data_IF_233919388303
#
_entry.id   IF_233919388303
#
_cell.length_a   1.000
_cell.length_b   1.000
_cell.length_c   1.000
_cell.angle_alpha   90.00
_cell.angle_beta   90.00
_cell.angle_gamma   90.00
#
_symmetry.space_group_name_H-M   'P 1'
#
loop_
_entity.id
_entity.type
_entity.pdbx_description
1 polymer ?
#
# COMPACT_ATOMS: atom_id res chain seq x y z
N UNK A 1 26.61 -1.78 -12.11
CA UNK A 1 26.66 -1.66 -10.82
C UNK A 1 25.94 -0.73 -10.22
N UNK A 2 25.31 -1.15 -9.19
CA UNK A 2 23.68 -0.24 -9.02
C UNK A 2 24.84 0.92 -8.04
N UNK A 3 23.77 2.06 -8.41
CA UNK A 3 23.97 3.28 -7.58
C UNK A 3 23.49 3.09 -5.65
N UNK A 4 24.65 3.46 -5.02
CA UNK A 4 24.88 3.03 -3.39
C UNK A 4 23.11 4.06 -3.52
N UNK A 5 22.93 5.27 -3.78
CA UNK A 5 21.50 5.61 -3.72
C UNK A 5 20.45 5.04 -3.95
N UNK A 6 20.48 4.06 -4.92
CA UNK A 6 19.43 3.62 -5.33
C UNK A 6 19.35 2.31 -4.19
N UNK A 7 20.30 1.79 -4.03
CA UNK A 7 20.58 0.84 -2.90
C UNK A 7 19.96 1.30 -1.66
N UNK A 8 20.23 2.23 -1.11
CA UNK A 8 19.79 2.78 0.04
C UNK A 8 18.46 3.28 0.00
N UNK A 9 17.65 3.72 -0.94
CA UNK A 9 16.17 4.32 -1.20
C UNK A 9 15.47 2.59 -1.18
N UNK A 10 15.97 1.11 -1.79
CA UNK A 10 15.42 0.43 -1.95
C UNK A 10 15.14 -0.25 -0.65
N UNK A 11 16.55 0.27 0.17
CA UNK A 11 16.58 -0.73 1.33
C UNK A 11 15.53 0.56 2.62
N UNK A 12 15.57 1.26 2.29
CA UNK A 12 14.42 2.38 3.09
C UNK A 12 13.18 2.13 2.88
N UNK A 13 12.34 1.71 1.68
CA UNK A 13 11.30 0.83 1.30
C UNK A 13 11.52 -0.33 1.52
N UNK A 14 11.74 -1.02 2.14
CA UNK A 14 11.87 -2.08 2.46
C UNK A 14 11.15 -2.33 3.95
N UNK A 15 9.98 -3.32 4.00
CA UNK A 15 9.24 -3.91 5.72
C UNK A 15 8.54 -4.57 5.65
N UNK A 16 8.32 -4.84 6.44
CA UNK A 16 7.63 -6.24 7.57
C UNK A 16 6.29 -6.37 6.32
N UNK A 17 6.10 -5.43 5.77
CA UNK A 17 4.45 -5.51 4.81
C UNK A 17 4.51 -6.59 3.31
N UNK A 18 4.24 -7.02 3.09
CA UNK A 18 4.03 -8.20 1.75
C UNK A 18 2.43 -7.90 1.33
N UNK A 19 2.47 -7.42 0.15
CA UNK A 19 0.98 -6.89 -0.42
C UNK A 19 1.12 -8.22 -1.36
N UNK A 20 -0.08 -8.74 -1.45
CA UNK A 20 -0.24 -10.22 -1.94
C UNK A 20 -0.73 -9.48 -4.08
N UNK A 21 -0.06 -9.79 -4.24
CA UNK A 21 -0.86 -9.43 -5.90
C UNK A 21 -0.58 -10.38 -6.73
N UNK A 22 -1.72 -10.82 -7.81
CA UNK A 22 -1.56 -11.38 -8.72
C UNK A 22 -0.78 -11.65 -9.97
N UNK A 23 -0.59 -10.29 -10.60
CA UNK A 23 0.32 -10.47 -10.99
C UNK A 23 2.02 -10.44 -11.48
N UNK A 24 1.88 -9.73 -9.90
CA UNK A 24 3.32 -9.98 -9.55
C UNK A 24 3.62 -11.18 -8.04
N UNK A 25 4.14 -12.42 -8.53
CA UNK A 25 4.27 -12.97 -7.37
C UNK A 25 4.99 -13.47 -6.26
N UNK A 26 6.14 -12.50 -6.13
CA UNK A 26 7.24 -11.96 -5.72
C UNK A 26 7.82 -10.31 -5.22
N UNK A 27 6.84 -9.77 -4.58
CA UNK A 27 7.36 -8.54 -4.10
C UNK A 27 7.77 -8.71 -2.81
N UNK A 28 8.91 -7.51 -2.77
CA UNK A 28 10.01 -7.68 -1.39
C UNK A 28 8.52 -6.91 -1.01
N UNK A 29 8.98 -7.43 0.59
CA UNK A 29 8.29 -6.06 1.48
C UNK A 29 8.54 -4.79 1.64
N UNK A 30 7.22 -4.20 2.15
CA UNK A 30 7.29 -2.68 1.93
C UNK A 30 7.30 -1.75 3.72
N UNK A 31 7.75 -0.91 3.56
CA UNK A 31 7.37 -0.05 5.12
C UNK A 31 5.86 0.05 5.17
N UNK A 32 5.78 1.07 6.19
CA UNK A 32 4.31 0.66 6.97
C UNK A 32 3.77 2.29 6.04
N UNK A 33 4.65 2.95 5.48
CA UNK A 33 4.70 4.40 5.46
C UNK A 33 4.77 4.20 3.81
N UNK A 34 4.97 3.36 3.09
CA UNK A 34 5.08 2.39 1.99
C UNK A 34 3.44 2.16 1.90
N UNK A 35 3.21 1.30 2.33
CA UNK A 35 1.66 0.88 2.45
C UNK A 35 0.69 1.88 2.44
N UNK A 36 1.07 2.85 3.81
CA UNK A 36 -0.26 3.97 3.86
C UNK A 36 -0.18 4.84 2.44
N UNK A 37 1.32 4.85 1.28
CA UNK A 37 1.15 5.88 0.20
C UNK A 37 0.29 4.97 -0.58
N UNK A 38 0.41 3.42 -0.72
CA UNK A 38 -0.39 2.82 -1.42
C UNK A 38 -2.19 2.60 -1.39
N UNK A 39 -2.36 2.94 0.04
CA UNK A 39 -3.80 2.90 0.41
C UNK A 39 -4.13 4.42 0.04
N UNK A 40 -3.67 5.55 0.37
CA UNK A 40 -3.84 6.70 -0.20
C UNK A 40 -4.19 6.56 -1.66
N UNK A 41 -3.09 6.12 -2.80
CA UNK A 41 -3.24 5.54 -4.22
C UNK A 41 -4.60 5.09 -4.56
N UNK A 42 -4.72 4.16 -3.34
CA UNK A 42 -6.33 3.21 -3.77
C UNK A 42 -5.66 2.40 -4.44
N UNK A 43 -4.50 1.36 -4.22
CA UNK A 43 -3.74 0.40 -5.25
C UNK A 43 -4.26 -0.43 -3.89
N UNK A 44 -4.03 -0.11 -2.52
CA UNK A 44 -4.40 -0.94 -1.34
C UNK A 44 -5.69 -1.01 -0.83
N UNK A 45 -7.10 -1.96 -1.51
CA UNK A 45 -8.55 -1.63 -1.13
C UNK A 45 -8.70 -2.26 0.18
N UNK A 46 -10.20 -2.48 0.19
CA UNK A 46 -10.45 -3.21 1.98
C UNK A 46 -10.40 -4.91 1.81
N UNK A 47 -10.12 -5.08 0.17
CA UNK A 47 -10.35 -6.99 0.21
C UNK A 47 -8.95 -7.26 -0.11
N UNK A 48 -8.12 -6.60 -0.64
CA UNK A 48 -6.40 -6.80 -1.01
C UNK A 48 -6.05 -7.61 0.22
N UNK A 49 -5.40 -8.66 -0.53
CA UNK A 49 -4.30 -9.06 0.86
C UNK A 49 -3.19 -9.33 1.10
N UNK A 50 -3.17 -8.66 2.86
CA UNK A 50 -1.83 -8.26 3.19
C UNK A 50 -1.57 -9.55 3.93
N UNK A 51 0.12 -9.69 4.16
CA UNK A 51 0.70 -10.32 5.16
C UNK A 51 1.56 -8.73 6.27
N UNK A 52 2.09 -9.30 7.57
CA UNK A 52 2.90 -8.46 8.19
C UNK A 52 2.56 -8.69 9.70
N UNK A 53 3.50 -8.11 10.52
CA UNK A 53 3.87 -8.11 12.29
C UNK A 53 2.25 -8.16 12.87
N UNK A 54 1.21 -7.51 12.82
CA UNK A 54 0.05 -7.62 13.32
C UNK A 54 -1.20 -8.51 12.87
N UNK A 55 -0.32 -9.15 11.61
CA UNK A 55 -1.42 -10.82 11.10
C UNK A 55 -0.87 -11.78 11.76
N UNK A 56 0.83 -12.35 12.64
CA UNK A 56 1.15 -13.37 12.61
C UNK A 56 1.82 -13.58 11.80
N UNK A 57 2.47 -12.85 10.77
CA UNK A 57 2.96 -13.54 9.51
C UNK A 57 1.89 -14.63 8.56
N UNK A 58 0.77 -15.01 8.62
CA UNK A 58 -0.12 -14.52 8.11
C UNK A 58 -0.94 -13.82 6.82
N UNK A 59 -0.85 -14.60 5.48
CA UNK A 59 -2.23 -13.41 4.85
C UNK A 59 -3.49 -13.22 5.39
N UNK A 60 -4.22 -11.70 5.29
CA UNK A 60 -5.31 -11.63 5.64
C UNK A 60 -5.82 -10.89 4.68
N UNK A 61 -7.29 -10.61 4.58
CA UNK A 61 -7.42 -9.50 4.10
C UNK A 61 -7.59 -8.19 5.03
N UNK A 62 -7.41 -6.81 4.14
CA UNK A 62 -6.80 -5.82 4.79
C UNK A 62 -7.58 -5.41 5.74
N UNK A 63 -9.13 -5.39 5.48
CA UNK A 63 -10.15 -5.15 6.32
C UNK A 63 -9.95 -5.96 7.62
N UNK A 64 -9.54 -6.58 7.77
CA UNK A 64 -9.27 -7.86 9.29
C UNK A 64 -7.72 -7.30 9.95
N UNK A 65 -6.72 -6.89 9.14
CA UNK A 65 -5.72 -6.36 9.43
C UNK A 65 -5.51 -5.50 10.90
N UNK A 66 -5.24 -5.70 11.91
CA UNK A 66 -4.78 -4.68 13.17
C UNK A 66 -3.88 -3.68 12.74
N UNK A 67 -4.03 -2.12 13.07
CA UNK A 67 -3.37 -1.19 12.63
C UNK A 67 -3.53 -0.70 10.78
N UNK A 68 -4.01 -1.28 10.30
CA UNK A 68 -4.74 -1.55 8.64
C UNK A 68 -5.70 -1.08 8.50
N UNK A 69 -6.65 -1.78 8.81
CA UNK A 69 -8.47 -1.79 8.53
C UNK A 69 -8.60 -0.74 8.71
N UNK A 70 -8.72 0.31 9.33
CA UNK A 70 -8.76 1.85 9.35
C UNK A 70 -8.76 2.62 8.37
N UNK A 71 -7.67 1.97 8.04
CA UNK A 71 -6.54 2.85 6.35
C UNK A 71 -7.66 2.55 5.77
N UNK A 72 -8.25 1.54 5.67
CA UNK A 72 -9.22 1.36 4.34
C UNK A 72 -10.75 1.17 4.90
N UNK A 73 -11.02 2.14 6.01
CA UNK A 73 -12.12 2.64 6.18
C UNK A 73 -13.11 1.65 7.14
N UNK A 74 -12.52 0.38 7.61
CA UNK A 74 -13.16 -0.65 8.74
C UNK A 74 -12.47 -0.76 9.60
N UNK A 75 -13.36 -1.27 10.85
CA UNK A 75 -12.06 -1.64 12.84
C UNK A 75 -11.94 -3.05 11.64
N UNK A 76 -11.00 -3.28 12.67
CA UNK A 76 -10.60 -4.65 12.60
C UNK A 76 -10.98 -5.66 13.47
N UNK A 77 -11.74 -5.33 14.71
CA UNK A 77 -12.59 -6.35 15.34
C UNK A 77 -14.10 -6.40 14.98
N UNK A 78 -15.01 -4.68 15.37
CA UNK A 78 -16.38 -5.04 14.59
C UNK A 78 -16.86 -5.06 13.73
N UNK A 79 -16.08 -4.68 12.19
CA UNK A 79 -16.48 -4.78 11.00
C UNK A 79 -16.92 -3.08 10.54
N UNK A 80 -17.22 -2.39 11.90
CA UNK A 80 -17.54 -1.44 12.08
C UNK A 80 -17.27 0.01 10.80
N UNK A 81 -17.87 0.59 9.92
CA UNK A 81 -17.28 1.72 8.74
C UNK A 81 -16.43 2.78 9.48
N UNK A 82 -15.22 2.98 9.00
CA UNK A 82 -14.63 3.90 9.99
C UNK A 82 -14.43 5.18 8.41
N UNK A 83 -14.68 6.25 9.14
CA UNK A 83 -14.58 7.66 8.57
C UNK A 83 -13.21 7.63 8.10
N UNK A 84 -12.58 7.85 6.81
CA UNK A 84 -11.40 8.48 6.33
C UNK A 84 -11.58 9.85 6.15
N UNK A 85 -11.39 10.95 6.38
CA UNK A 85 -11.21 12.30 6.59
C UNK A 85 -10.07 12.82 5.95
N UNK A 86 -10.27 12.62 4.84
CA UNK A 86 -8.28 13.08 3.72
C UNK A 86 -7.95 14.70 4.49
N UNK A 87 -6.70 14.34 4.69
CA UNK A 87 -5.72 15.26 5.52
C UNK A 87 -6.34 15.16 6.85
N UNK A 88 -6.98 14.70 7.22
CA UNK A 88 -7.11 14.44 9.50
C UNK A 88 -6.25 12.81 9.68
N UNK A 89 -6.01 13.24 10.67
CA UNK A 89 -5.25 12.47 11.79
C UNK A 89 -6.39 11.21 11.73
N UNK A 90 -6.32 9.80 11.67
CA UNK A 90 -7.01 8.69 11.94
C UNK A 90 -7.52 8.78 13.73
N UNK A 91 -9.07 8.91 13.58
CA UNK A 91 -9.39 8.64 15.53
C UNK A 91 -8.20 7.40 16.01
N UNK A 92 -8.00 7.67 17.12
CA UNK A 92 -6.98 6.48 17.90
C UNK A 92 -7.94 5.05 18.24
N UNK A 93 -8.79 5.09 18.10
CA UNK A 93 -10.39 4.10 18.13
C UNK A 93 -11.34 3.97 17.60
N UNK A 94 -11.94 2.89 17.77
CA UNK A 94 -13.08 2.57 17.33
C UNK A 94 -14.26 3.10 17.86
N UNK A 95 -15.19 3.98 17.29
CA UNK A 95 -16.28 4.74 17.80
C UNK A 95 -17.21 3.49 18.84
N UNK A 96 -17.24 1.91 17.92
CA UNK A 96 -18.68 1.11 18.05
C UNK A 96 -17.68 0.10 19.28
N UNK A 97 -16.74 -0.24 19.16
CA UNK A 97 -16.19 -1.06 19.94
C UNK A 97 -14.91 -0.98 20.45
N UNK A 98 -14.87 0.04 20.30
CA UNK A 98 -13.41 0.64 21.29
C UNK A 98 -12.17 0.27 21.13
N UNK A 99 -11.90 -0.61 19.90
CA UNK A 99 -10.43 -0.96 19.37
C UNK A 99 -9.65 -0.37 18.93
N UNK A 100 -8.61 -0.22 19.46
CA UNK A 100 -7.33 0.92 19.25
C UNK A 100 -6.96 0.58 17.80
N UNK A 101 -6.55 1.69 17.48
CA UNK A 101 -6.42 1.86 15.58
C UNK A 101 -4.34 2.10 15.44
N UNK A 102 -3.29 1.97 16.89
CA UNK A 102 -2.46 2.01 16.81
C UNK A 102 -1.09 1.22 15.57
N UNK A 103 -0.93 2.27 15.23
CA UNK A 103 0.41 1.65 14.03
C UNK A 103 1.27 1.28 14.39
N UNK A 104 1.97 -0.45 13.72
CA UNK A 104 2.77 -0.79 13.74
C UNK A 104 4.20 0.03 13.04
N UNK A 105 4.76 0.85 13.86
CA UNK A 105 5.80 1.35 13.14
C UNK A 105 7.44 0.68 13.43
N UNK A 106 7.18 -0.29 13.68
CA UNK A 106 8.19 -1.28 14.13
C UNK A 106 9.47 -1.73 12.97
N UNK A 107 10.40 -1.20 12.41
CA UNK A 107 11.18 -1.37 11.05
C UNK A 107 12.30 -2.44 11.64
N UNK A 108 12.73 -2.92 13.16
CA UNK A 108 14.13 -3.33 13.13
C UNK A 108 13.56 -4.65 13.21
N UNK A 109 12.11 -5.54 13.15
CA UNK A 109 12.57 -7.11 13.31
C UNK A 109 13.07 -7.60 11.94
N UNK A 110 13.21 -6.74 11.13
CA UNK A 110 14.32 -7.88 9.70
C UNK A 110 15.51 -7.60 9.38
N UNK A 111 16.15 -6.88 11.20
CA UNK A 111 18.16 -6.65 10.51
C UNK A 111 17.94 -5.59 9.46
N UNK A 112 16.95 -4.89 9.47
CA UNK A 112 17.57 -3.36 8.17
C UNK A 112 17.85 -2.15 8.85
N UNK A 113 18.60 -1.75 8.18
CA UNK A 113 19.65 -0.65 9.13
C UNK A 113 18.68 0.60 8.97
N UNK A 114 18.81 1.43 9.89
CA UNK A 114 18.14 2.77 10.18
C UNK A 114 17.81 3.31 8.39
N UNK A 115 16.65 4.34 8.82
CA UNK A 115 16.28 4.82 7.68
C UNK A 115 16.83 6.03 7.75
N UNK A 116 17.73 5.86 6.45
CA UNK A 116 19.00 6.95 6.12
C UNK A 116 18.21 8.12 5.16
N UNK A 117 17.83 9.25 5.48
CA UNK A 117 17.43 10.19 5.06
C UNK A 117 18.21 10.50 3.49
N UNK A 118 17.62 10.39 1.95
CA UNK A 118 17.81 10.82 0.65
C UNK A 118 18.85 12.03 0.59
N UNK A 119 19.65 12.56 0.15
CA UNK A 119 20.14 13.84 0.03
C UNK A 119 19.17 14.58 -1.03
N UNK A 120 18.25 14.28 -1.98
CA UNK A 120 17.06 15.08 -2.41
C UNK A 120 15.95 15.16 -1.33
N UNK A 121 15.60 14.46 -0.25
CA UNK A 121 14.15 14.93 0.91
C UNK A 121 14.34 16.12 1.21
N UNK A 122 13.56 16.46 1.31
CA UNK A 122 13.35 17.39 2.44
C UNK A 122 13.93 17.45 3.46
N UNK A 123 14.67 18.32 3.81
CA UNK A 123 15.15 17.96 5.65
C UNK A 123 14.32 17.56 6.19
N UNK A 124 13.73 16.53 6.35
CA UNK A 124 12.41 15.84 7.97
C UNK A 124 13.51 16.46 9.10
N UNK A 125 13.06 16.94 9.94
CA UNK A 125 13.46 17.76 11.24
C UNK A 125 13.52 16.74 12.05
N UNK A 126 14.63 16.29 12.73
CA UNK A 126 14.99 14.57 13.04
C UNK A 126 14.17 14.72 14.49
N UNK A 127 13.89 15.52 15.01
CA UNK A 127 12.75 15.51 16.23
C UNK A 127 11.27 15.33 15.96
N UNK A 128 10.92 15.40 15.00
CA UNK A 128 9.40 14.24 14.27
C UNK A 128 10.09 12.83 14.16
N UNK A 129 10.45 12.66 13.92
CA UNK A 129 10.58 11.12 13.95
C UNK A 129 11.46 9.99 15.68
N UNK A 130 11.82 11.40 15.96
CA UNK A 130 12.07 10.57 17.41
C UNK A 130 10.79 10.62 18.43
N UNK A 131 9.76 11.49 17.72
CA UNK A 131 8.54 11.42 18.98
C UNK A 131 7.81 10.40 18.54
N UNK A 132 7.55 9.75 17.43
CA UNK A 132 7.09 8.65 16.79
C UNK A 132 7.63 7.66 17.30
N UNK A 133 9.02 7.17 17.64
CA UNK A 133 10.02 6.37 18.15
C UNK A 133 9.36 6.23 19.84
N UNK A 134 9.22 7.30 20.29
CA UNK A 134 8.68 7.31 21.92
C UNK A 134 8.01 7.50 22.46
N UNK A 135 6.67 7.01 21.79
CA UNK A 135 4.87 6.82 22.09
C UNK A 135 4.26 5.64 22.53
N UNK A 136 5.86 4.37 22.07
CA UNK A 136 4.90 2.85 22.41
C UNK A 136 5.48 2.37 23.42
N UNK A 137 6.10 2.82 24.36
CA UNK A 137 6.36 2.32 25.85
C UNK A 137 5.11 3.10 26.82
N UNK A 138 4.32 3.35 26.57
CA UNK A 138 3.01 2.78 27.05
C UNK A 138 2.82 1.64 27.68
N UNK A 139 3.76 1.05 28.70
CA UNK A 139 3.26 -0.22 29.12
C UNK A 139 1.73 -0.80 29.10
N UNK A 140 1.05 -1.83 28.04
CA UNK A 140 0.27 -2.42 28.00
C UNK A 140 0.63 -3.76 29.43
N UNK A 141 0.52 -3.10 30.23
CA UNK A 141 0.30 -4.39 31.52
C UNK A 141 -0.96 -4.80 32.08
N UNK A 142 -1.14 -5.42 30.67
CA UNK A 142 -2.52 -6.24 30.68
C UNK A 142 -2.85 -7.19 29.37
N UNK A 143 -2.17 -7.58 28.84
CA UNK A 143 -2.17 -8.56 27.90
C UNK A 143 -0.85 -9.48 27.06
N UNK A 144 -0.50 -10.03 28.96
CA UNK A 144 0.54 -10.92 28.33
C UNK A 144 0.51 -11.57 29.48
N UNK A 145 -0.84 -12.71 29.50
CA UNK A 145 -0.83 -13.48 30.57
C UNK A 145 -1.23 -14.56 29.84
N UNK A 146 -0.24 -15.46 29.11
CA UNK A 146 -0.71 -16.68 28.65
C UNK A 146 1.34 -17.39 28.45
N UNK A 147 1.54 -18.25 28.70
CA UNK A 147 3.10 -18.73 28.99
C UNK A 147 3.59 -17.97 30.23
N UNK A 148 3.77 -18.59 31.40
CA UNK A 148 4.39 -18.31 32.18
C UNK A 148 5.74 -19.51 32.24
N UNK A 149 7.14 -19.13 31.78
CA UNK A 149 8.48 -19.97 31.68
C UNK A 149 8.50 -20.72 32.83
N UNK A 150 7.69 -21.34 33.99
CA UNK A 150 8.14 -21.82 34.80
C UNK A 150 7.84 -23.34 34.83
N UNK A 151 7.45 -24.00 33.69
CA UNK A 151 7.38 -25.68 33.58
C UNK A 151 8.57 -26.24 33.03
N UNK A 152 9.96 -25.50 32.19
CA UNK A 152 10.77 -26.23 31.59
C UNK A 152 11.61 -26.79 32.61
N UNK A 153 11.08 -27.07 33.85
CA UNK A 153 12.51 -28.20 34.81
C UNK A 153 12.05 -29.74 34.26
N UNK A 154 13.26 -29.80 33.26
CA UNK A 154 13.49 -31.28 32.93
C UNK A 154 13.90 -31.90 34.01
N UNK A 155 13.27 -32.92 34.30
CA UNK A 155 14.07 -33.81 35.19
C UNK A 155 15.48 -34.51 34.80
N UNK A 156 16.43 -34.37 35.42
CA UNK A 156 17.55 -35.16 35.23
C UNK A 156 17.16 -36.79 35.77
N UNK A 157 17.58 -37.48 34.84
CA UNK A 157 18.03 -39.14 34.76
C UNK A 157 17.89 -39.44 36.48
N UNK A 158 17.04 -40.63 36.26
CA UNK A 158 17.08 -41.60 36.48
C UNK A 158 17.60 -42.87 35.94
N UNK A 159 18.89 -43.21 36.28
CA UNK A 159 19.36 -44.49 36.51
C UNK A 159 19.10 -45.25 37.58
N UNK A 160 18.11 -46.51 37.53
CA UNK A 160 18.68 -47.70 38.42
C UNK A 160 17.58 -48.69 38.08
N UNK A 161 18.05 -49.79 37.08
CA UNK A 161 17.12 -51.37 37.31
C UNK A 161 17.03 -51.83 38.59
N UNK A 162 15.98 -52.33 38.58
CA UNK A 162 16.38 -53.31 38.93
C UNK A 162 15.47 -54.89 38.17
N UNK A 163 15.87 -56.05 37.53
CA UNK A 163 15.25 -57.28 37.15
C UNK A 163 14.64 -57.39 38.29
N UNK A 164 12.90 -57.91 38.43
CA UNK A 164 12.94 -59.23 38.44
C UNK A 164 11.52 -59.71 38.27
N UNK A 165 11.33 -60.41 37.61
CA UNK A 165 9.77 -61.51 37.35
C UNK A 165 8.75 -60.60 36.78
N UNK A 166 8.38 -61.47 36.07
CA UNK A 166 7.61 -62.71 35.67
C UNK A 166 6.47 -62.33 35.65
N UNK A 167 5.04 -62.69 34.18
CA UNK A 167 4.32 -63.02 34.67
C UNK A 167 2.98 -62.04 34.60
N UNK A 168 2.16 -61.82 33.11
CA UNK A 168 1.33 -62.00 33.12
C UNK A 168 0.98 -61.65 31.21
N UNK A 169 1.08 -62.52 30.76
CA UNK A 169 0.44 -62.97 29.37
C UNK A 169 -1.36 -62.45 29.77
N UNK A 170 -1.94 -61.77 28.58
CA UNK A 170 -3.14 -61.44 28.17
C UNK A 170 -3.78 -60.72 27.76
N UNK A 171 -4.15 -60.79 26.81
CA UNK A 171 -5.02 -60.32 25.34
C UNK A 171 -6.05 -58.97 25.59
N UNK A 172 -5.34 -58.67 24.18
CA UNK A 172 -6.23 -57.22 23.67
C UNK A 172 -6.14 -57.51 22.47
N UNK A 173 -7.27 -57.82 21.86
CA UNK A 173 -7.70 -57.37 20.33
C UNK A 173 -6.99 -56.64 18.86
N UNK A 174 -7.07 -56.82 17.64
CA UNK A 174 -6.90 -56.59 17.05
C UNK A 174 -7.88 -55.50 16.39
N UNK A 175 -8.24 -54.49 16.96
CA UNK A 175 -9.31 -53.28 15.98
C UNK A 175 -8.99 -53.09 14.74
N UNK A 176 -9.89 -53.32 13.94
CA UNK A 176 -10.47 -53.19 12.88
C UNK A 176 -10.43 -51.62 12.59
N UNK A 177 -9.42 -51.01 11.59
CA UNK A 177 -9.21 -50.02 10.48
C UNK A 177 -11.05 -49.59 9.96
N UNK A 178 -11.66 -49.10 9.92
CA UNK A 178 -12.61 -48.86 9.38
C UNK A 178 -12.02 -47.42 8.24
N UNK A 179 -12.25 -47.56 7.16
CA UNK A 179 -11.80 -45.95 6.62
C UNK A 179 -13.20 -44.96 6.35
N UNK A 180 -12.75 -43.88 7.10
CA UNK A 180 -13.60 -42.93 7.39
C UNK A 180 -14.33 -42.34 5.59
N UNK A 181 -15.45 -42.86 5.48
CA UNK A 181 -16.23 -41.74 3.99
C UNK A 181 -16.57 -40.32 4.13
N UNK A 182 -15.62 -39.90 4.55
CA UNK A 182 -15.98 -38.31 4.77
C UNK A 182 -15.50 -37.51 3.22
N UNK A 183 -16.17 -38.39 2.29
CA UNK A 183 -16.42 -37.20 0.86
C UNK A 183 -17.65 -36.20 1.17
N UNK A 184 -16.81 -35.10 1.75
CA UNK A 184 -17.40 -34.02 2.24
C UNK A 184 -17.78 -33.66 0.60
N UNK A 185 -19.46 -33.69 -0.42
CA UNK A 185 -19.85 -32.60 -1.30
C UNK A 185 -19.15 -31.27 -0.58
N UNK A 186 -17.96 -30.63 -1.49
CA UNK A 186 -17.61 -29.40 -1.76
C UNK A 186 -18.66 -28.56 -2.94
N UNK A 187 -19.53 -28.07 -2.46
CA UNK A 187 -20.55 -27.03 -2.71
C UNK A 187 -20.11 -26.23 -3.73
N UNK A 188 -20.18 -25.77 -4.91
CA UNK A 188 -20.21 -25.08 -5.88
C UNK A 188 -20.26 -23.75 -5.59
N UNK A 189 -20.63 -23.44 -4.87
CA UNK A 189 -21.68 -21.88 -4.31
C UNK A 189 -20.54 -20.74 -4.47
N UNK A 190 -19.10 -21.42 -3.58
CA UNK A 190 -18.22 -20.45 -3.35
C UNK A 190 -17.34 -19.75 -4.61
N UNK A 191 -17.30 -19.94 -6.10
CA UNK A 191 -16.82 -19.78 -6.85
C UNK A 191 -17.57 -18.80 -7.45
N UNK A 192 -18.87 -18.82 -7.45
CA UNK A 192 -19.65 -17.76 -8.13
C UNK A 192 -19.37 -16.46 -7.71
N UNK A 193 -19.59 -15.90 -6.61
CA UNK A 193 -19.26 -14.67 -5.91
C UNK A 193 -17.64 -14.68 -5.78
N UNK A 194 -16.89 -15.39 -6.01
CA UNK A 194 -15.96 -14.69 -6.59
C UNK A 194 -15.62 -14.26 -7.30
N UNK A 195 -15.65 -15.18 -8.59
CA UNK A 195 -15.85 -14.81 -10.19
C UNK A 195 -16.41 -13.13 -10.53
N UNK A 196 -17.72 -13.37 -9.93
CA UNK A 196 -18.29 -11.79 -9.34
C UNK A 196 -18.15 -10.31 -9.34
N UNK A 197 -17.17 -10.86 -8.10
CA UNK A 197 -16.39 -9.82 -7.60
C UNK A 197 -15.13 -9.40 -8.46
N UNK A 198 -14.41 -10.49 -9.10
CA UNK A 198 -13.57 -9.95 -9.83
C UNK A 198 -13.92 -9.12 -11.23
N UNK A 199 -14.90 -9.39 -11.15
CA UNK A 199 -15.95 -8.86 -12.38
C UNK A 199 -16.19 -7.52 -12.46
N UNK A 200 -16.08 -6.88 -10.71
CA UNK A 200 -16.01 -5.86 -10.66
C UNK A 200 -15.01 -5.28 -10.31
N UNK A 201 -14.11 -5.63 -9.87
CA UNK A 201 -12.71 -5.47 -9.34
C UNK A 201 -12.14 -4.67 -11.00
N UNK A 202 -12.10 -5.79 -12.21
CA UNK A 202 -11.95 -5.81 -13.27
C UNK A 202 -12.53 -4.63 -14.33
N UNK A 203 -13.61 -4.41 -13.14
CA UNK A 203 -14.78 -2.67 -14.25
C UNK A 203 -13.87 -1.71 -14.19
N UNK A 204 -13.79 -1.65 -12.30
CA UNK A 204 -12.76 -0.32 -11.86
C UNK A 204 -11.80 0.07 -12.48
N UNK A 205 -10.91 -0.70 -12.74
CA UNK A 205 -9.66 -0.93 -13.43
C UNK A 205 -9.65 0.05 -15.17
N UNK A 206 -10.71 -0.77 -16.14
CA UNK A 206 -10.91 -0.54 -17.17
C UNK A 206 -11.47 1.27 -16.90
N UNK A 207 -12.01 1.51 -15.72
CA UNK A 207 -12.65 2.95 -15.91
C UNK A 207 -11.40 3.60 -15.46
N UNK A 208 -11.13 3.63 -14.89
CA UNK A 208 -9.42 4.31 -14.30
C UNK A 208 -8.86 4.31 -15.65
N UNK A 209 -8.33 3.33 -16.56
CA UNK A 209 -7.49 3.44 -17.69
C UNK A 209 -8.40 4.94 -18.53
N UNK A 210 -9.45 4.53 -19.03
CA UNK A 210 -10.07 5.67 -19.65
C UNK A 210 -10.14 6.57 -19.03
N UNK A 211 -10.49 7.21 -18.00
CA UNK A 211 -9.83 8.44 -17.58
C UNK A 211 -8.84 9.20 -17.47
N UNK A 212 -7.77 8.36 -17.18
CA UNK A 212 -6.35 8.22 -17.52
C UNK A 212 -6.10 9.19 -18.95
N UNK A 213 -6.87 8.15 -20.04
CA UNK A 213 -6.58 8.42 -21.35
C UNK A 213 -7.42 9.67 -21.64
N UNK A 214 -8.74 9.97 -21.16
CA UNK A 214 -9.17 10.94 -21.21
C UNK A 214 -8.45 12.31 -21.33
N UNK A 215 -8.00 12.34 -19.43
CA UNK A 215 -7.15 13.64 -19.29
C UNK A 215 -5.98 13.60 -19.94
N UNK A 216 -5.21 12.49 -20.56
CA UNK A 216 -3.85 12.56 -21.17
C UNK A 216 -4.18 13.12 -22.69
N UNK A 217 -5.46 12.89 -23.30
CA UNK A 217 -6.11 13.01 -24.49
C UNK A 217 -6.66 15.34 -24.38
N UNK A 218 -7.06 15.18 -23.43
CA UNK A 218 -7.08 16.72 -22.78
C UNK A 218 -6.04 17.26 -22.85
N UNK A 219 -4.95 17.33 -21.90
CA UNK A 219 -3.45 17.74 -21.55
C UNK A 219 -2.74 18.19 -23.53
N UNK A 220 -2.82 16.85 -24.04
CA UNK A 220 -2.30 17.07 -25.58
C UNK A 220 -2.74 17.78 -26.28
N UNK A 221 -3.97 17.95 -26.08
CA UNK A 221 -4.99 18.57 -27.36
C UNK A 221 -4.90 20.22 -26.70
N UNK A 222 -4.73 20.42 -25.73
CA UNK A 222 -4.66 21.99 -24.97
C UNK A 222 -3.49 22.39 -25.05
N UNK A 223 -2.17 21.21 -25.58
CA UNK A 223 -0.76 22.17 -25.61
C UNK A 223 -1.03 22.30 -27.13
N UNK A 224 -1.18 21.29 -27.40
CA UNK A 224 -1.33 21.97 -29.63
C UNK A 224 -2.15 23.28 -29.67
N UNK A 225 -3.19 23.16 -28.83
CA UNK A 225 -3.73 24.22 -29.54
C UNK A 225 -3.04 25.67 -29.18
N UNK A 226 -2.46 25.50 -27.83
CA UNK A 226 -1.26 26.42 -27.29
C UNK A 226 -0.47 26.78 -27.90
N UNK A 227 0.61 25.81 -28.82
CA UNK A 227 1.16 25.86 -29.66
C UNK A 227 0.74 26.39 -30.87
N UNK A 228 0.03 26.17 -31.14
CA UNK A 228 -0.66 26.59 -32.81
C UNK A 228 -1.10 28.33 -32.83
N UNK A 229 -1.45 28.51 -31.17
CA UNK A 229 -1.87 30.07 -31.00
C UNK A 229 -0.11 30.77 -31.16
N UNK A 230 0.73 30.32 -30.10
CA UNK A 230 1.73 30.91 -29.82
C UNK A 230 2.20 31.20 -31.56
N UNK A 231 2.43 30.20 -31.92
CA UNK A 231 2.87 30.20 -33.71
C UNK A 231 1.97 31.49 -34.46
N UNK A 232 0.90 31.27 -34.52
CA UNK A 232 -0.04 32.04 -35.02
C UNK A 232 -0.13 34.03 -34.98
N UNK A 233 0.46 34.15 -33.31
CA UNK A 233 0.56 34.94 -33.08
C UNK A 233 2.23 35.52 -33.24
N UNK A 234 3.14 34.36 -33.60
CA UNK A 234 4.26 35.27 -33.85
C UNK A 234 4.55 35.44 -35.23
N UNK A 235 3.81 34.80 -35.84
CA UNK A 235 3.65 35.39 -37.79
C UNK A 235 3.04 36.47 -37.98
N UNK A 236 1.85 36.80 -37.59
CA UNK A 236 1.44 37.96 -37.20
C UNK A 236 2.28 39.31 -36.76
N UNK A 237 2.93 39.28 -35.77
CA UNK A 237 3.73 39.71 -35.32
C UNK A 237 4.95 40.28 -36.22
N UNK A 238 5.46 39.16 -36.93
CA UNK A 238 6.39 39.18 -38.18
C UNK A 238 5.95 40.61 -39.25
N UNK A 239 4.83 39.90 -39.95
CA UNK A 239 3.91 40.41 -40.85
C UNK A 239 3.77 41.84 -39.89
N UNK A 240 3.22 42.32 -39.48
CA UNK A 240 3.19 43.67 -38.68
C UNK A 240 4.37 44.60 -38.62
N UNK A 241 5.43 43.97 -37.72
CA UNK A 241 6.50 44.85 -37.90
C UNK A 241 6.95 45.05 -39.67
N UNK A 242 6.99 44.34 -40.69
CA UNK A 242 7.23 44.29 -42.05
C UNK A 242 6.25 45.44 -42.62
N UNK A 243 5.11 45.61 -42.54
CA UNK A 243 3.98 46.60 -42.72
C UNK A 243 4.68 48.18 -42.00
N UNK A 244 5.07 48.11 -41.19
CA UNK A 244 5.76 49.56 -40.57
C UNK A 244 6.94 49.74 -41.10
N UNK A 245 8.01 49.13 -41.94
CA UNK A 245 8.93 49.08 -42.11
C UNK A 245 8.90 49.61 -43.41
N UNK A 246 7.62 49.42 -44.46
CA UNK A 246 7.28 50.41 -45.44
C UNK A 246 7.20 52.13 -45.45
N UNK A 247 8.05 52.59 -46.33
CA UNK A 247 8.30 54.33 -45.86
C UNK A 247 6.84 54.89 -46.95
N UNK A 248 6.51 55.98 -45.82
CA UNK A 248 5.30 56.38 -46.62
C UNK A 248 5.74 56.54 -47.63
N UNK A 249 4.98 56.29 -48.77
CA UNK A 249 4.93 56.65 -50.23
C UNK A 249 4.65 58.14 -49.97
N UNK A 250 5.28 59.55 -50.20
CA UNK A 250 4.39 60.68 -50.30
C UNK A 250 4.35 61.33 -51.74
N UNK A 251 3.21 60.33 -51.98
CA UNK A 251 1.96 60.50 -53.12
C UNK A 251 2.53 62.27 -53.76
N UNK A 252 3.45 62.46 -54.55
CA UNK A 252 3.48 64.11 -55.07
C UNK A 252 2.61 63.82 -55.94
N UNK A 253 1.42 64.60 -55.16
CA UNK A 253 -0.01 65.11 -56.71
C UNK A 253 1.01 66.33 -57.41
N UNK A 254 1.35 66.38 -58.52
CA UNK A 254 1.38 66.57 -59.42
C UNK A 254 0.34 67.70 -60.13
N UNK A 255 0.06 68.66 -59.89
CA UNK A 255 -0.83 69.96 -59.62
C UNK A 255 -0.48 70.22 -61.27
N UNK A 256 -1.47 69.36 -62.39
CA UNK A 256 -0.91 69.94 -63.82
C UNK A 256 -1.83 71.37 -63.59
N UNK A 257 -1.23 72.23 -63.79
CA UNK A 257 -0.82 73.84 -63.93
C UNK A 257 -1.33 73.67 -65.24
N UNK A 258 -3.13 73.86 -65.90
CA UNK A 258 -3.79 74.32 -67.05
C UNK A 258 -3.84 75.81 -67.10
N UNK A 259 -3.71 76.29 -68.32
CA UNK A 259 -3.16 77.62 -68.57
C UNK A 259 -4.29 78.52 -68.86
N UNK A 260 -3.39 79.91 -69.02
CA UNK A 260 -4.16 81.28 -69.60
C UNK A 260 -2.98 81.84 -70.52
#
# INVERSE_FOLDING_TARGET
MFDPLSIQASLNEMGPWSVHRTDVPTVVGCSYETLLRMVQAGEVTRDTILRGPSTKQLWQVARRVPGIAHLVGSCHQCRAKVERRVGAQPAPQCRECGANFGAYLDRNWYGLPDINPLPDDPAVDPSEHRQSRGMTLARSTSLSSFVTDDELLVPEIYTDAPRSARDAAARATPATAQPSAFARTASSEDGEAASELMSVAERTLIDRTRRLESTNRILLTTTVICFVLAFALAVWFVVSLRDMGSPPTTSVKSTSVTGV
#
